data_IF_664012046585
#
_entry.id   IF_664012046585
#
_cell.length_a   1.000
_cell.length_b   1.000
_cell.length_c   1.000
_cell.angle_alpha   90.00
_cell.angle_beta   90.00
_cell.angle_gamma   90.00
#
_symmetry.space_group_name_H-M   'P 1'
#
loop_
_entity.id
_entity.type
_entity.pdbx_description
1 polymer ?
#
# COMPACT_ATOMS: atom_id res chain seq x y z
N UNK A 1 -1.24 -11.48 -4.15
CA UNK A 1 -2.43 -10.96 -3.90
C UNK A 1 -3.28 -11.14 -4.89
N UNK A 2 -3.50 -10.41 -5.79
CA UNK A 2 -4.78 -10.10 -7.00
C UNK A 2 -4.87 -11.18 -7.81
N UNK A 3 -3.88 -11.67 -8.11
CA UNK A 3 -4.18 -12.89 -9.15
C UNK A 3 -5.00 -13.98 -8.00
N UNK A 4 -4.43 -14.30 -6.46
CA UNK A 4 -5.69 -15.01 -5.97
C UNK A 4 -7.17 -14.80 -5.79
N UNK A 5 -7.40 -13.82 -5.86
CA UNK A 5 -8.87 -12.73 -5.99
C UNK A 5 -9.39 -12.92 -7.60
N UNK A 6 -8.49 -12.74 -8.61
CA UNK A 6 -8.75 -13.18 -9.72
C UNK A 6 -9.65 -14.29 -9.57
N UNK A 7 -8.48 -15.63 -9.26
CA UNK A 7 -8.42 -17.06 -9.83
C UNK A 7 -9.82 -17.32 -8.97
N UNK A 8 -10.14 -16.92 -7.54
CA UNK A 8 -11.26 -17.36 -6.80
C UNK A 8 -12.46 -16.89 -7.64
N UNK A 9 -12.64 -15.51 -8.57
CA UNK A 9 -13.61 -15.42 -9.07
C UNK A 9 -14.14 -16.37 -10.50
N UNK A 10 -12.44 -16.52 -11.43
CA UNK A 10 -12.78 -16.98 -12.45
C UNK A 10 -13.20 -19.10 -12.43
N UNK A 11 -12.31 -19.18 -11.11
CA UNK A 11 -12.50 -20.45 -11.15
C UNK A 11 -13.80 -21.13 -10.20
N UNK A 12 -14.33 -20.22 -9.55
CA UNK A 12 -15.51 -20.35 -8.44
C UNK A 12 -14.70 -20.68 -7.20
N UNK A 13 -13.77 -20.90 -6.94
CA UNK A 13 -13.28 -21.16 -5.90
C UNK A 13 -12.60 -20.62 -4.63
N UNK A 14 -13.21 -20.84 -3.80
CA UNK A 14 -12.83 -19.58 -2.59
C UNK A 14 -11.69 -20.22 -1.66
N UNK A 15 -11.25 -21.29 -1.79
CA UNK A 15 -9.70 -21.47 -1.52
C UNK A 15 -8.97 -20.67 -1.92
N UNK A 16 -8.70 -19.73 -3.13
CA UNK A 16 -7.91 -18.83 -3.45
C UNK A 16 -8.74 -17.53 -2.46
N UNK A 17 -9.75 -17.08 -2.59
CA UNK A 17 -9.74 -16.47 -1.07
C UNK A 17 -8.58 -16.13 -0.47
N UNK A 18 -9.32 -17.16 0.34
CA UNK A 18 -9.06 -17.89 1.64
C UNK A 18 -6.94 -17.60 1.74
N UNK A 19 -6.51 -17.84 0.51
CA UNK A 19 -4.58 -17.46 -0.23
C UNK A 19 -4.56 -16.11 -0.30
N UNK A 20 -5.57 -15.32 -0.66
CA UNK A 20 -5.73 -13.70 -0.52
C UNK A 20 -5.52 -13.13 0.88
N UNK A 21 -6.27 -13.62 1.71
CA UNK A 21 -6.36 -13.21 3.07
C UNK A 21 -5.22 -13.34 3.55
N UNK A 22 -5.04 -15.11 3.67
CA UNK A 22 -3.79 -15.30 4.44
C UNK A 22 -2.37 -13.92 3.97
N UNK A 23 -2.13 -13.87 3.07
CA UNK A 23 -1.24 -13.17 2.16
C UNK A 23 -1.18 -11.95 3.02
N UNK A 24 -2.78 -11.10 2.76
CA UNK A 24 -2.75 -9.80 3.45
C UNK A 24 -2.48 -10.06 5.01
N UNK A 25 -2.89 -10.90 5.34
CA UNK A 25 -2.46 -10.80 7.08
C UNK A 25 -0.96 -10.92 7.24
N UNK A 26 -0.39 -12.42 6.52
CA UNK A 26 1.41 -12.12 6.60
C UNK A 26 1.95 -10.43 6.36
N UNK A 27 1.60 -9.63 5.39
CA UNK A 27 1.58 -8.16 5.10
C UNK A 27 1.58 -7.74 6.17
N UNK A 28 0.13 -7.87 6.71
CA UNK A 28 0.46 -6.98 8.16
C UNK A 28 0.68 -7.41 9.25
N UNK A 29 0.93 -8.21 9.54
CA UNK A 29 1.65 -9.21 10.82
C UNK A 29 3.03 -8.10 10.24
N UNK A 30 3.88 -8.21 9.16
CA UNK A 30 5.34 -8.28 9.14
C UNK A 30 6.22 -7.19 8.63
N UNK A 31 4.93 -6.36 7.36
CA UNK A 31 5.48 -5.72 7.36
C UNK A 31 4.59 -3.76 7.88
N UNK A 32 4.10 -4.10 8.21
CA UNK A 32 3.11 -3.03 8.84
C UNK A 32 3.93 -2.44 9.97
N UNK A 33 4.09 -1.50 10.08
CA UNK A 33 4.63 -0.64 11.10
C UNK A 33 3.45 0.75 11.68
N UNK A 34 2.99 0.15 13.06
CA UNK A 34 1.72 0.42 13.04
C UNK A 34 2.21 2.26 14.15
N UNK A 35 3.11 2.62 14.33
CA UNK A 35 3.62 3.68 14.97
C UNK A 35 3.36 4.84 13.44
N UNK A 36 4.04 4.17 12.47
CA UNK A 36 4.05 5.41 11.29
C UNK A 36 2.59 4.95 10.59
N UNK A 37 1.76 3.95 10.52
CA UNK A 37 1.15 3.46 9.91
C UNK A 37 1.03 3.37 8.43
N UNK A 38 2.85 2.86 8.35
CA UNK A 38 2.83 2.96 6.57
C UNK A 38 3.56 0.86 6.58
N UNK A 39 3.50 0.61 5.54
CA UNK A 39 4.39 -0.47 5.22
C UNK A 39 5.97 -0.21 4.95
N UNK A 40 6.67 -1.00 5.31
CA UNK A 40 8.26 -0.58 5.28
C UNK A 40 8.07 -1.64 3.96
N UNK A 41 9.24 -1.14 2.59
CA UNK A 41 9.56 -1.98 1.89
C UNK A 41 10.29 -2.94 1.84
N UNK A 42 11.30 -2.72 2.75
CA UNK A 42 12.20 -3.97 3.27
C UNK A 42 12.86 -4.09 4.54
N UNK A 43 12.46 -5.54 5.24
CA UNK A 43 12.25 -5.83 6.31
C UNK A 43 14.15 -5.60 7.49
N UNK A 44 15.02 -5.12 6.13
CA UNK A 44 16.31 -5.18 6.46
C UNK A 44 16.55 -3.11 7.23
N UNK A 45 15.43 -2.13 6.35
CA UNK A 45 15.48 -0.83 6.96
C UNK A 45 14.19 -0.14 6.98
N UNK A 46 14.11 1.05 7.79
CA UNK A 46 13.20 1.52 8.04
C UNK A 46 12.52 2.55 6.98
N UNK A 47 12.34 2.20 5.98
CA UNK A 47 12.02 3.20 5.09
C UNK A 47 11.14 2.55 4.25
N UNK A 48 10.59 3.86 3.13
CA UNK A 48 8.78 3.23 2.56
C UNK A 48 9.23 3.96 1.23
N UNK A 49 8.80 2.99 0.17
CA UNK A 49 8.76 3.57 -1.16
C UNK A 49 7.62 3.91 -2.00
N UNK A 50 7.26 4.94 -2.56
CA UNK A 50 5.89 4.91 -3.20
C UNK A 50 5.09 3.60 -3.99
N UNK A 51 6.06 3.38 -5.24
CA UNK A 51 5.05 2.45 -5.92
C UNK A 51 5.29 1.16 -5.04
N UNK A 52 6.39 0.59 -4.48
CA UNK A 52 6.25 -0.85 -3.98
C UNK A 52 5.17 -1.03 -2.25
N UNK A 53 5.31 0.14 -1.85
CA UNK A 53 4.33 0.37 -0.59
C UNK A 53 3.06 1.10 -0.72
N UNK A 54 2.86 1.12 -1.78
CA UNK A 54 1.45 1.83 -2.71
C UNK A 54 0.58 0.41 -3.58
N UNK A 55 1.52 -0.52 -3.61
CA UNK A 55 1.24 -1.95 -4.25
C UNK A 55 0.41 -2.52 -3.38
N UNK A 56 0.79 -2.51 -2.01
CA UNK A 56 0.18 -3.23 -0.94
C UNK A 56 -1.34 -2.42 -0.29
N UNK A 57 -0.93 -0.73 -0.21
CA UNK A 57 -2.25 -0.41 -0.45
C UNK A 57 -3.32 -0.48 -1.48
N UNK A 58 -2.84 -0.89 -2.87
CA UNK A 58 -4.13 -1.01 -3.90
C UNK A 58 -4.60 -2.86 -3.28
N UNK A 59 -3.24 -3.72 -3.04
CA UNK A 59 -3.96 -4.79 -2.84
C UNK A 59 -4.68 -5.14 -1.18
N UNK A 60 -4.73 -3.94 -0.48
CA UNK A 60 -5.58 -3.98 0.61
C UNK A 60 -6.96 -3.57 0.11
N UNK A 61 -7.50 -2.60 -0.83
CA UNK A 61 -8.24 -2.10 -1.44
C UNK A 61 -9.02 -3.43 -1.88
N UNK A 62 -8.19 -4.05 -2.81
CA UNK A 62 -8.98 -5.27 -3.65
C UNK A 62 -9.56 -6.39 -2.65
N UNK A 63 -8.99 -6.06 -1.62
CA UNK A 63 -9.16 -7.20 -0.42
C UNK A 63 -10.79 -6.77 0.07
N UNK A 64 -10.67 -5.44 0.60
CA UNK A 64 -11.94 -4.87 0.86
C UNK A 64 -13.24 -5.22 -0.22
N UNK A 65 -12.86 -4.75 -1.48
CA UNK A 65 -13.67 -5.41 -2.69
C UNK A 65 -14.73 -6.01 -2.38
N UNK A 66 -13.16 -7.42 -2.04
CA UNK A 66 -13.96 -8.37 -2.30
C UNK A 66 -14.86 -9.30 -1.16
N UNK A 67 -14.25 -9.08 -0.03
CA UNK A 67 -15.09 -9.38 1.44
C UNK A 67 -15.94 -8.28 1.89
N UNK A 68 -15.84 -7.24 1.79
CA UNK A 68 -16.14 -5.70 2.36
C UNK A 68 -15.38 -5.87 4.10
N UNK A 69 -14.18 -6.75 4.40
CA UNK A 69 -14.04 -6.28 6.11
C UNK A 69 -13.26 -4.92 5.85
N UNK A 70 -13.51 -4.06 6.92
CA UNK A 70 -12.96 -3.22 6.83
C UNK A 70 -11.38 -2.37 6.80
N UNK A 71 -11.23 -3.59 7.93
CA UNK A 71 -9.82 -3.83 8.63
C UNK A 71 -9.15 -3.39 7.28
N UNK A 72 -9.10 -3.86 5.92
CA UNK A 72 -7.91 -3.99 4.78
C UNK A 72 -8.46 -2.67 4.40
N UNK A 73 -9.59 -2.04 4.52
CA UNK A 73 -9.77 -0.51 3.63
C UNK A 73 -9.05 0.51 4.97
N UNK A 74 -8.78 0.16 6.26
CA UNK A 74 -8.14 1.11 7.44
C UNK A 74 -6.38 1.08 7.18
N UNK A 75 -5.89 -0.52 6.97
CA UNK A 75 -4.09 -0.60 6.14
C UNK A 75 -4.08 0.63 4.89
N UNK A 76 -4.88 -0.03 3.72
CA UNK A 76 -5.18 1.08 2.45
C UNK A 76 -4.78 2.48 3.08
N UNK A 77 -5.73 2.98 3.41
CA UNK A 77 -5.97 4.45 4.23
C UNK A 77 -4.23 4.91 4.66
N UNK A 78 -4.50 4.08 5.67
CA UNK A 78 -3.05 4.64 6.58
C UNK A 78 -1.75 4.41 5.67
N UNK A 79 -1.64 3.46 5.12
CA UNK A 79 -0.28 3.36 4.46
C UNK A 79 -0.40 4.90 3.19
N UNK A 80 -1.48 4.96 2.93
CA UNK A 80 -1.63 6.06 1.87
C UNK A 80 -1.00 7.50 2.40
N UNK A 81 -1.86 7.66 3.63
CA UNK A 81 -1.30 8.51 4.29
C UNK A 81 -0.16 8.71 5.55
N UNK A 82 0.28 7.23 5.33
CA UNK A 82 1.86 7.63 5.47
C UNK A 82 2.79 7.79 4.56
N UNK A 83 2.73 7.32 3.41
CA UNK A 83 3.40 7.76 2.17
C UNK A 83 3.46 9.04 2.09
N UNK A 84 2.19 9.91 1.90
CA UNK A 84 2.16 11.19 1.82
C UNK A 84 2.72 11.88 2.80
N UNK A 85 2.69 11.69 3.81
CA UNK A 85 3.28 12.26 4.94
C UNK A 85 5.22 12.08 4.45
N UNK A 86 5.39 10.67 4.63
CA UNK A 86 7.28 10.31 4.33
C UNK A 86 7.48 10.88 3.24
N UNK A 87 6.96 10.85 1.93
CA UNK A 87 7.63 10.59 0.81
C UNK A 87 7.06 12.24 -0.54
N UNK A 88 6.16 12.76 0.10
CA UNK A 88 5.20 13.76 -0.74
C UNK A 88 6.27 15.02 -0.62
N UNK A 89 6.65 15.83 -1.50
CA UNK A 89 7.35 17.22 -1.20
C UNK A 89 6.30 18.02 -1.52
N UNK A 90 6.50 19.08 -0.49
CA UNK A 90 5.36 20.08 -0.08
C UNK A 90 5.28 21.26 -0.93
N UNK A 91 6.26 21.42 -1.85
CA UNK A 91 6.46 22.35 -2.79
C UNK A 91 5.75 22.33 -4.03
N UNK A 92 6.62 20.91 -4.25
CA UNK A 92 6.22 20.26 -6.07
C UNK A 92 5.27 19.57 -5.77
N UNK A 93 4.87 18.94 -4.93
CA UNK A 93 3.81 17.86 -4.42
C UNK A 93 4.37 16.50 -5.21
N UNK A 94 5.48 16.28 -5.92
CA UNK A 94 6.18 15.11 -6.35
C UNK A 94 5.87 14.20 -4.97
N UNK A 95 6.35 12.67 -5.09
CA UNK A 95 7.16 11.85 -4.37
C UNK A 95 8.48 11.22 -4.83
N UNK A 96 9.42 11.66 -3.19
CA UNK A 96 10.25 10.99 -3.83
C UNK A 96 10.85 9.29 -3.84
N UNK A 97 12.08 8.74 -4.34
CA UNK A 97 12.22 7.62 -4.61
C UNK A 97 12.12 6.56 -3.02
N UNK A 98 12.23 7.40 -2.01
CA UNK A 98 12.41 6.61 -0.48
C UNK A 98 12.61 7.81 0.28
N UNK A 99 11.96 7.33 1.48
CA UNK A 99 12.53 8.14 2.71
C UNK A 99 12.49 7.08 4.11
N UNK A 100 12.37 7.90 5.11
CA UNK A 100 12.46 7.38 6.16
C UNK A 100 10.81 7.51 6.87
N UNK A 101 10.10 6.68 7.26
CA UNK A 101 8.76 6.71 8.11
C UNK A 101 8.72 8.08 8.44
N UNK A 102 9.46 8.59 8.92
CA UNK A 102 9.09 10.12 9.64
C UNK A 102 9.17 11.31 8.56
N UNK A 103 9.55 10.92 7.20
CA UNK A 103 9.36 11.88 6.30
C UNK A 103 11.15 12.56 6.25
N UNK A 104 11.67 11.90 7.54
CA UNK A 104 13.47 12.13 6.92
C UNK A 104 14.14 11.65 5.54
N UNK A 105 15.11 11.91 5.57
CA UNK A 105 16.40 10.99 4.61
C UNK A 105 15.73 10.89 3.18
N UNK A 106 14.87 12.07 2.50
CA UNK A 106 14.30 11.36 1.04
C UNK A 106 15.16 11.79 0.45
N UNK A 107 15.15 10.44 -0.24
CA UNK A 107 16.11 10.43 -1.55
C UNK A 107 15.77 11.46 -2.61
N UNK A 108 16.52 12.42 -3.27
CA UNK A 108 16.77 12.92 -4.44
C UNK A 108 15.67 13.22 -5.23
N UNK A 109 16.06 12.00 -5.76
CA UNK A 109 15.26 11.17 -6.95
C UNK A 109 13.54 11.29 -7.00
N UNK A 110 13.46 11.61 -8.08
CA UNK A 110 11.54 11.61 -8.41
C UNK A 110 11.80 10.66 -9.60
N UNK A 111 10.98 9.95 -9.00
CA UNK A 111 10.72 8.76 -10.50
C UNK A 111 9.36 8.34 -10.98
N UNK A 112 8.66 8.36 -12.20
CA UNK A 112 7.52 8.79 -12.82
C UNK A 112 6.48 7.34 -12.34
N UNK A 113 7.61 6.51 -12.03
CA UNK A 113 6.92 5.33 -11.53
C UNK A 113 5.87 5.89 -10.29
N UNK A 114 6.69 5.84 -9.09
CA UNK A 114 6.68 6.63 -7.75
C UNK A 114 5.44 7.32 -7.76
N UNK A 115 5.37 8.40 -8.70
CA UNK A 115 4.19 9.66 -9.11
C UNK A 115 2.69 8.66 -9.54
N UNK A 116 3.10 7.78 -10.69
CA UNK A 116 2.22 7.39 -11.36
C UNK A 116 1.59 6.17 -10.09
N UNK A 117 1.89 5.35 -9.24
CA UNK A 117 1.60 4.62 -8.20
C UNK A 117 0.86 5.85 -7.39
N UNK A 118 1.32 6.65 -6.32
CA UNK A 118 0.71 7.37 -5.46
C UNK A 118 -0.58 7.81 -6.00
N UNK A 119 -0.59 8.47 -7.59
CA UNK A 119 -2.02 8.74 -8.27
C UNK A 119 -2.72 8.34 -8.81
N UNK A 120 -2.44 6.52 -9.23
CA UNK A 120 -3.40 5.40 -9.14
C UNK A 120 -3.97 4.86 -7.39
N UNK A 121 -3.15 4.86 -6.42
CA UNK A 121 -3.95 4.55 -5.35
C UNK A 121 -4.49 5.38 -4.64
N UNK A 122 -4.40 6.91 -4.72
CA UNK A 122 -5.24 8.04 -4.01
C UNK A 122 -6.49 7.74 -5.02
N UNK A 123 -6.51 8.01 -6.38
CA UNK A 123 -7.84 7.54 -7.16
C UNK A 123 -8.34 6.38 -7.15
N UNK A 124 -8.11 5.36 -6.37
CA UNK A 124 -8.72 4.23 -6.02
C UNK A 124 -9.35 4.19 -4.55
N UNK A 125 -8.80 4.94 -4.14
CA UNK A 125 -9.17 5.21 -2.52
C UNK A 125 -10.35 6.55 -2.14
N UNK A 126 -10.23 7.24 -3.73
CA UNK A 126 -11.13 8.52 -3.13
C UNK A 126 -12.57 7.93 -3.62
N UNK A 127 -12.76 6.57 -3.85
CA UNK A 127 -14.18 5.92 -3.88
C UNK A 127 -15.14 5.41 -2.72
N UNK A 128 -13.88 5.93 -1.20
CA UNK A 128 -14.70 5.28 0.17
C UNK A 128 -14.12 6.61 0.98
N UNK A 129 -14.00 7.55 0.25
CA UNK A 129 -13.80 8.87 1.35
C UNK A 129 -15.57 9.32 1.13
#
# INVERSE_FOLDING_TARGET
MEAYLLYSKVMADNSYLKKAQALGNAMNAVLWNPLSKAYIFNTAENRVNPAWCAWGSQAMIRLYETDKNTSWLNFAKGNIDGLNISTRDQSTKAYHFFARMDGTERAPEIEGVDQAWMQRVQALLSKYK
#
